data_IF_303287906008
#
_entry.id   IF_303287906008
#
_cell.length_a   1.000
_cell.length_b   1.000
_cell.length_c   1.000
_cell.angle_alpha   90.00
_cell.angle_beta   90.00
_cell.angle_gamma   90.00
#
_symmetry.space_group_name_H-M   'P 1'
#
loop_
_entity.id
_entity.type
_entity.pdbx_description
1 polymer ?
#
# COMPACT_ATOMS: atom_id res chain seq x y z
N UNK A 1 20.96 -13.50 20.48
CA UNK A 1 22.50 -12.37 20.04
C UNK A 1 22.01 -11.80 19.02
N UNK A 2 21.67 -10.74 18.62
CA UNK A 2 21.33 -10.19 16.95
C UNK A 2 22.92 -10.06 16.72
N UNK A 3 22.90 -10.63 15.48
CA UNK A 3 24.40 -10.05 14.81
C UNK A 3 24.61 -8.62 14.44
N UNK A 4 25.32 -7.87 14.69
CA UNK A 4 25.25 -6.50 14.32
C UNK A 4 26.25 -6.51 13.28
N UNK A 5 25.31 -6.00 11.77
CA UNK A 5 26.49 -5.77 10.69
C UNK A 5 26.59 -4.62 10.40
N UNK A 6 27.57 -4.08 10.49
CA UNK A 6 28.14 -3.20 9.87
C UNK A 6 27.82 -2.17 8.92
N UNK A 7 27.13 -1.38 8.20
CA UNK A 7 27.08 -1.00 6.69
C UNK A 7 27.74 0.41 7.13
N UNK A 8 29.15 0.32 6.12
CA UNK A 8 29.81 0.98 5.59
C UNK A 8 29.36 1.20 4.54
N UNK A 9 29.00 3.00 4.61
CA UNK A 9 28.39 3.78 3.22
C UNK A 9 29.51 4.14 2.40
N UNK A 10 30.50 3.96 1.56
CA UNK A 10 31.33 4.21 0.83
C UNK A 10 30.26 4.92 -0.11
N UNK A 11 30.49 6.71 0.43
CA UNK A 11 29.92 7.76 -0.71
C UNK A 11 31.40 8.14 -1.91
N UNK A 12 31.04 7.58 -3.36
CA UNK A 12 31.98 7.44 -4.20
C UNK A 12 31.32 8.17 -5.21
N UNK A 13 32.31 9.12 -5.66
CA UNK A 13 31.96 10.10 -6.53
C UNK A 13 31.63 9.83 -7.84
N UNK A 14 30.15 9.75 -8.32
CA UNK A 14 29.92 8.85 -9.51
C UNK A 14 30.82 9.17 -11.25
N UNK A 15 30.95 10.50 -11.02
CA UNK A 15 31.76 11.24 -12.03
C UNK A 15 33.02 10.75 -12.13
N UNK A 16 33.94 10.49 -10.94
CA UNK A 16 35.03 10.26 -11.05
C UNK A 16 35.72 8.62 -11.47
N UNK A 17 34.13 7.81 -11.08
CA UNK A 17 34.23 6.59 -11.60
C UNK A 17 33.72 6.58 -13.18
N UNK A 18 32.98 7.31 -13.59
CA UNK A 18 32.82 7.77 -15.19
C UNK A 18 33.91 7.77 -16.16
N UNK A 19 34.84 8.85 -14.93
CA UNK A 19 36.01 9.32 -15.47
C UNK A 19 37.40 8.57 -16.30
N UNK A 20 37.15 7.13 -15.32
CA UNK A 20 37.99 5.75 -15.68
C UNK A 20 38.05 5.40 -16.60
N UNK A 21 39.32 5.15 -17.02
CA UNK A 21 39.39 4.61 -18.51
C UNK A 21 39.13 2.74 -18.64
N UNK A 22 38.58 2.68 -19.60
CA UNK A 22 37.70 1.60 -20.12
C UNK A 22 38.78 0.64 -19.95
N UNK A 23 39.87 0.30 -19.39
CA UNK A 23 40.99 -0.68 -19.09
C UNK A 23 41.41 -0.45 -17.70
N UNK A 24 40.28 0.50 -16.49
CA UNK A 24 41.02 0.52 -15.37
C UNK A 24 40.76 -1.19 -14.90
N UNK A 25 41.64 -1.80 -14.02
CA UNK A 25 41.98 -3.16 -13.86
C UNK A 25 42.04 -3.21 -11.94
N UNK A 26 41.58 -3.22 -11.04
CA UNK A 26 41.94 -2.65 -9.67
C UNK A 26 41.36 -4.45 -9.00
N UNK A 27 42.56 -4.62 -8.71
CA UNK A 27 42.60 -5.95 -7.68
C UNK A 27 42.08 -5.93 -6.27
N UNK A 28 41.34 -4.88 -6.15
CA UNK A 28 40.82 -4.76 -4.74
C UNK A 28 39.44 -4.04 -5.24
N UNK A 29 39.48 -3.98 -6.07
CA UNK A 29 37.66 -3.44 -6.44
C UNK A 29 36.54 -4.83 -7.17
N UNK A 30 36.34 -5.25 -5.98
CA UNK A 30 35.14 -6.14 -6.72
C UNK A 30 33.79 -4.97 -7.05
N UNK A 31 33.57 -4.88 -8.01
CA UNK A 31 31.83 -3.91 -8.67
C UNK A 31 31.08 -5.17 -8.09
N UNK A 32 30.56 -5.23 -6.60
CA UNK A 32 29.55 -5.68 -6.25
C UNK A 32 28.28 -4.95 -6.83
N UNK A 33 27.84 -5.29 -8.11
CA UNK A 33 26.43 -5.08 -8.26
C UNK A 33 25.13 -5.42 -7.14
N UNK A 34 24.84 -4.45 -6.89
CA UNK A 34 23.56 -4.10 -5.82
C UNK A 34 22.85 -5.45 -6.37
N UNK A 35 22.32 -6.54 -6.59
CA UNK A 35 21.76 -7.63 -6.50
C UNK A 35 20.36 -7.65 -5.85
N UNK A 36 19.11 -6.68 -6.34
CA UNK A 36 18.12 -6.13 -5.41
C UNK A 36 17.77 -8.02 -5.49
N UNK A 37 17.16 -7.95 -3.94
CA UNK A 37 16.98 -9.60 -4.08
C UNK A 37 16.06 -9.81 -4.58
N UNK A 38 14.72 -9.36 -4.78
CA UNK A 38 13.70 -9.85 -5.51
C UNK A 38 13.86 -9.87 -7.64
N UNK A 39 15.14 -9.82 -7.59
CA UNK A 39 15.76 -9.95 -8.80
C UNK A 39 15.71 -11.18 -9.36
N UNK A 40 15.57 -12.26 -8.98
CA UNK A 40 16.12 -13.71 -9.09
C UNK A 40 14.54 -14.42 -9.36
N UNK A 41 13.53 -13.69 -9.23
CA UNK A 41 11.87 -14.03 -9.06
C UNK A 41 11.50 -13.26 -10.76
N UNK A 42 12.32 -12.82 -11.28
CA UNK A 42 11.67 -11.60 -12.56
C UNK A 42 11.75 -12.55 -14.15
N UNK A 43 11.86 -13.54 -13.82
CA UNK A 43 11.59 -14.97 -15.51
C UNK A 43 11.14 -16.25 -14.53
N UNK A 44 10.74 -16.07 -13.23
CA UNK A 44 10.72 -17.67 -12.45
C UNK A 44 9.13 -17.76 -12.02
N UNK A 45 8.86 -16.41 -11.94
CA UNK A 45 7.63 -16.00 -10.93
C UNK A 45 7.27 -14.62 -10.28
N UNK A 46 6.54 -13.85 -11.83
CA UNK A 46 6.44 -12.71 -11.66
C UNK A 46 5.31 -12.21 -10.50
N UNK A 47 4.14 -12.87 -10.09
CA UNK A 47 3.83 -12.27 -9.13
C UNK A 47 4.69 -11.73 -7.58
N UNK A 48 5.55 -13.36 -6.82
CA UNK A 48 6.35 -13.07 -6.65
C UNK A 48 7.31 -11.97 -6.72
N UNK A 49 8.01 -11.52 -8.22
CA UNK A 49 9.07 -10.75 -8.03
C UNK A 49 7.87 -9.60 -8.09
N UNK A 50 6.88 -9.08 -8.54
CA UNK A 50 6.06 -7.79 -8.00
C UNK A 50 5.90 -7.38 -6.18
N UNK A 51 5.68 -8.64 -5.71
CA UNK A 51 5.32 -8.77 -4.28
C UNK A 51 6.69 -8.30 -3.60
N UNK A 52 7.71 -8.93 -3.91
CA UNK A 52 8.90 -8.91 -3.13
C UNK A 52 9.45 -7.40 -3.55
N UNK A 53 9.25 -6.86 -4.77
CA UNK A 53 9.97 -5.99 -5.22
C UNK A 53 9.12 -4.92 -4.57
N UNK A 54 7.44 -4.64 -4.17
CA UNK A 54 6.95 -3.95 -3.64
C UNK A 54 7.28 -3.68 -1.71
N UNK A 55 7.51 -4.74 -1.38
CA UNK A 55 7.61 -4.83 0.18
C UNK A 55 9.45 -4.13 0.47
N UNK A 56 10.39 -4.30 -0.51
CA UNK A 56 11.29 -3.71 -0.71
C UNK A 56 11.36 -1.98 -0.84
N UNK A 57 10.31 -2.04 -1.82
CA UNK A 57 10.11 -0.27 -1.65
C UNK A 57 9.54 0.36 -0.26
N UNK A 58 8.75 -0.43 -0.14
CA UNK A 58 8.11 -0.07 1.11
C UNK A 58 8.71 -0.05 2.47
N UNK A 59 9.91 -1.18 2.85
CA UNK A 59 11.12 -1.25 3.64
C UNK A 59 10.48 -0.86 4.97
N UNK A 60 10.16 0.32 5.62
CA UNK A 60 9.72 0.37 7.34
C UNK A 60 8.58 0.35 7.05
N UNK A 61 7.44 1.00 5.92
CA UNK A 61 6.52 1.03 6.35
C UNK A 61 5.51 0.08 5.73
N UNK A 62 6.19 -1.31 5.62
CA UNK A 62 5.89 -2.08 5.16
C UNK A 62 5.02 -2.74 6.68
N UNK A 63 3.56 -3.32 6.35
CA UNK A 63 2.75 -3.88 7.45
C UNK A 63 1.91 -4.76 7.16
N UNK A 64 2.07 -5.41 6.39
CA UNK A 64 1.00 -7.12 6.45
C UNK A 64 1.11 -7.19 4.61
N UNK A 65 0.48 -8.23 4.70
CA UNK A 65 0.13 -8.41 3.20
C UNK A 65 -1.06 -9.53 3.20
N UNK A 66 -1.75 -10.06 2.36
CA UNK A 66 -3.12 -10.95 1.97
C UNK A 66 -3.00 -11.20 0.55
N UNK A 67 -3.13 -12.20 0.76
CA UNK A 67 -3.79 -12.73 -1.10
C UNK A 67 -5.23 -12.95 -0.86
N UNK A 68 -5.74 -12.27 -2.14
CA UNK A 68 -6.83 -13.06 -2.58
C UNK A 68 -7.21 -13.35 -3.98
N UNK A 69 -8.13 -13.77 -4.24
CA UNK A 69 -8.62 -14.05 -6.06
C UNK A 69 -9.97 -13.54 -6.73
N UNK A 70 -9.11 -12.96 -7.42
CA UNK A 70 -10.57 -12.34 -8.60
C UNK A 70 -11.33 -13.05 -8.40
N UNK A 71 -12.54 -12.27 -9.22
CA UNK A 71 -13.62 -13.25 -9.67
C UNK A 71 -13.39 -14.43 -10.97
N UNK A 72 -12.30 -14.16 -11.65
CA UNK A 72 -11.60 -14.37 -12.81
C UNK A 72 -10.59 -15.97 -11.95
N UNK A 73 -10.25 -15.88 -11.12
CA UNK A 73 -9.61 -17.10 -9.89
C UNK A 73 -7.97 -16.52 -10.24
N UNK A 74 -7.44 -15.23 -10.80
CA UNK A 74 -6.43 -14.70 -10.80
C UNK A 74 -6.13 -14.32 -9.41
N UNK A 75 -4.87 -14.65 -8.91
CA UNK A 75 -4.08 -14.34 -7.21
C UNK A 75 -3.68 -12.83 -7.97
N UNK A 76 -3.93 -12.13 -6.60
CA UNK A 76 -3.56 -10.93 -6.07
C UNK A 76 -3.29 -10.45 -4.42
N UNK A 77 -1.97 -9.82 -4.23
CA UNK A 77 -1.15 -9.70 -3.05
C UNK A 77 -2.43 -8.11 -2.98
N UNK A 78 -2.72 -8.25 -1.81
CA UNK A 78 -2.45 -6.94 -0.71
C UNK A 78 -1.45 -6.85 -0.24
N UNK A 79 -0.65 -6.13 -0.36
CA UNK A 79 0.23 -5.07 0.53
C UNK A 79 -0.13 -3.88 1.49
N UNK A 80 0.34 -3.98 2.57
CA UNK A 80 -0.56 -2.85 3.63
C UNK A 80 1.01 -2.30 3.71
N UNK A 81 1.03 -0.62 3.51
CA UNK A 81 1.52 0.08 4.27
C UNK A 81 1.10 0.97 5.24
N UNK A 82 1.60 1.59 6.31
CA UNK A 82 1.38 2.00 7.21
C UNK A 82 2.24 3.03 7.75
N UNK A 83 2.21 4.37 7.89
CA UNK A 83 3.38 5.32 8.03
C UNK A 83 3.02 5.14 10.05
N UNK A 84 4.29 5.12 10.38
CA UNK A 84 4.26 5.63 12.52
C UNK A 84 4.52 6.88 12.40
N UNK A 85 4.73 7.83 11.39
CA UNK A 85 5.19 9.22 11.60
C UNK A 85 3.32 9.61 11.43
N UNK A 86 2.87 10.34 12.71
CA UNK A 86 1.53 10.99 12.44
C UNK A 86 1.88 12.39 12.14
N UNK A 87 1.47 12.85 11.12
CA UNK A 87 1.31 13.26 10.17
C UNK A 87 0.00 14.93 11.29
N UNK A 88 0.40 15.36 12.12
CA UNK A 88 0.08 16.06 13.41
C UNK A 88 -1.03 16.93 12.60
N UNK A 89 -1.79 16.72 11.28
CA UNK A 89 -3.00 17.23 10.82
C UNK A 89 -4.09 16.13 9.89
N UNK A 90 -3.07 15.35 9.68
CA UNK A 90 -3.75 14.29 9.10
C UNK A 90 -4.04 13.07 9.79
N UNK A 91 -3.00 12.63 10.52
CA UNK A 91 -3.00 11.05 11.35
C UNK A 91 -2.16 10.57 10.65
N UNK A 92 -2.23 8.90 10.70
CA UNK A 92 -1.58 7.58 9.95
C UNK A 92 -1.69 7.41 8.96
N UNK A 93 -1.38 7.33 7.71
CA UNK A 93 -1.51 7.34 6.12
C UNK A 93 -1.11 5.98 6.14
N UNK A 94 -2.04 5.27 5.52
CA UNK A 94 -1.61 3.75 4.96
C UNK A 94 -1.90 3.81 3.65
N UNK A 95 -1.83 3.04 2.66
CA UNK A 95 -2.35 2.70 1.52
C UNK A 95 -1.78 0.84 1.40
N UNK A 96 -3.23 0.31 0.79
CA UNK A 96 -3.09 -0.84 0.66
C UNK A 96 -2.78 -1.05 -1.21
N UNK A 97 -1.95 -1.46 -1.40
CA UNK A 97 -1.42 -2.34 -2.95
C UNK A 97 -1.97 -3.41 -3.36
N UNK A 98 -2.14 -3.45 -4.63
CA UNK A 98 -2.66 -4.44 -5.01
C UNK A 98 -1.49 -4.90 -6.37
N UNK A 99 -1.64 -5.90 -5.84
CA UNK A 99 -0.05 -6.73 -6.95
C UNK A 99 -0.40 -7.93 -7.24
N UNK A 100 -0.67 -7.76 -8.88
CA UNK A 100 -0.67 -8.81 -9.65
C UNK A 100 0.58 -9.28 -10.08
N UNK A 101 0.31 -10.61 -11.04
CA UNK A 101 1.46 -10.87 -12.03
C UNK A 101 1.96 -10.03 -13.22
N UNK A 102 1.31 -8.87 -13.44
CA UNK A 102 1.21 -7.69 -14.05
C UNK A 102 1.77 -6.69 -13.29
N UNK A 103 2.05 -6.61 -12.47
CA UNK A 103 2.41 -5.46 -11.00
C UNK A 103 1.69 -5.11 -10.60
N UNK A 104 1.54 -3.68 -10.36
CA UNK A 104 0.84 -2.81 -9.67
C UNK A 104 -0.84 -2.69 -10.78
N UNK A 105 -1.68 -3.04 -9.96
CA UNK A 105 -3.39 -3.27 -10.39
C UNK A 105 -3.81 -2.25 -9.49
N UNK A 106 -3.53 -1.10 -8.93
CA UNK A 106 -4.26 -0.32 -8.30
C UNK A 106 -4.18 -0.07 -6.97
N UNK A 107 -4.57 0.61 -5.96
CA UNK A 107 -4.38 0.86 -4.22
C UNK A 107 -5.89 1.17 -3.92
N UNK A 108 -6.34 0.96 -2.64
CA UNK A 108 -6.86 1.69 -1.16
C UNK A 108 -6.22 2.88 -0.83
N UNK A 109 -6.58 3.76 -0.37
CA UNK A 109 -5.79 4.85 -0.03
C UNK A 109 -6.94 5.17 1.76
N UNK A 110 -6.10 5.42 2.75
CA UNK A 110 -7.01 5.13 3.64
C UNK A 110 -5.82 6.21 4.80
N UNK A 111 -6.38 6.68 5.92
CA UNK A 111 -5.47 7.59 7.09
C UNK A 111 -6.71 7.11 8.72
N UNK A 112 -5.86 6.82 9.88
CA UNK A 112 -6.24 6.26 10.79
C UNK A 112 -5.67 7.80 11.79
N UNK A 113 -6.91 8.17 11.82
CA UNK A 113 -7.32 9.89 12.45
C UNK A 113 -7.81 9.66 14.13
N UNK A 114 -7.67 10.67 15.10
CA UNK A 114 -8.32 10.92 16.26
C UNK A 114 -9.64 11.37 15.98
N UNK A 115 -10.73 11.45 16.30
CA UNK A 115 -11.36 12.48 16.02
C UNK A 115 -11.62 13.68 16.91
N UNK A 116 -11.13 14.81 16.68
CA UNK A 116 -10.81 16.37 17.53
C UNK A 116 -12.25 16.44 18.13
N UNK A 117 -13.12 16.40 17.64
CA UNK A 117 -14.44 17.02 18.23
C UNK A 117 -15.69 15.82 18.82
N UNK A 118 -14.74 14.71 19.27
CA UNK A 118 -15.25 13.26 20.24
C UNK A 118 -14.53 13.85 21.62
N UNK A 119 -15.68 13.80 22.54
CA UNK A 119 -15.19 13.90 23.65
C UNK A 119 -13.96 12.91 24.51
N UNK A 120 -14.26 12.10 23.52
CA UNK A 120 -13.30 10.33 23.65
C UNK A 120 -11.68 10.24 23.09
N UNK A 121 -12.22 11.44 21.92
CA UNK A 121 -10.98 11.42 21.32
C UNK A 121 -10.85 9.97 20.22
N UNK A 122 -12.13 9.21 20.04
CA UNK A 122 -12.14 7.66 19.54
C UNK A 122 -10.91 8.05 17.94
N UNK A 123 -10.41 7.03 17.97
CA UNK A 123 -9.99 6.51 16.38
C UNK A 123 -10.53 6.35 15.19
N UNK A 124 -10.80 6.92 14.36
CA UNK A 124 -11.29 6.49 13.05
C UNK A 124 -10.39 6.50 11.94
N UNK A 125 -10.98 4.94 11.12
CA UNK A 125 -10.11 5.61 9.62
C UNK A 125 -11.07 6.15 8.62
N UNK A 126 -10.34 6.74 7.83
CA UNK A 126 -10.88 7.47 6.67
C UNK A 126 -10.57 6.73 5.43
N UNK A 127 -11.51 6.64 4.42
CA UNK A 127 -10.94 6.09 3.03
C UNK A 127 -10.70 7.86 2.73
N UNK A 128 -9.84 7.20 1.79
CA UNK A 128 -9.56 8.51 1.27
C UNK A 128 -9.51 8.73 -0.55
N UNK A 129 -9.32 7.29 -0.72
CA UNK A 129 -9.66 6.89 -2.49
C UNK A 129 -9.20 5.36 -2.54
N UNK A 130 -10.13 5.21 -3.84
CA UNK A 130 -9.98 3.96 -4.26
C UNK A 130 -9.71 3.37 -5.90
N UNK A 131 -8.20 3.18 -5.73
CA UNK A 131 -8.42 3.83 -7.36
C UNK A 131 -7.69 2.43 -8.21
N UNK A 132 -8.21 1.50 -8.40
CA UNK A 132 -7.72 0.27 -9.25
C UNK A 132 -7.63 0.49 -10.63
N UNK A 133 -6.73 -0.40 -11.10
CA UNK A 133 -6.33 -0.44 -12.83
C UNK A 133 -7.44 -0.82 -13.27
N UNK A 134 -8.40 -1.87 -12.73
CA UNK A 134 -9.44 -2.73 -13.49
C UNK A 134 -10.79 -2.91 -12.75
N UNK A 135 -11.65 -1.95 -13.34
CA UNK A 135 -12.96 -1.73 -12.78
C UNK A 135 -13.80 -3.41 -12.35
N UNK A 136 -14.71 -3.51 -11.61
CA UNK A 136 -16.15 -4.74 -11.30
C UNK A 136 -15.58 -5.95 -11.32
N UNK A 137 -14.27 -6.79 -10.91
CA UNK A 137 -14.06 -7.42 -11.02
C UNK A 137 -13.11 -8.14 -9.53
N UNK A 138 -14.12 -7.28 -8.87
CA UNK A 138 -14.93 -7.43 -7.14
C UNK A 138 -13.20 -7.26 -6.42
N UNK A 139 -12.28 -6.40 -6.25
CA UNK A 139 -11.00 -6.19 -5.99
C UNK A 139 -11.54 -5.17 -4.79
N UNK A 140 -11.93 -4.05 -5.52
CA UNK A 140 -12.57 -2.85 -4.48
C UNK A 140 -13.37 -3.54 -2.75
N UNK A 141 -14.07 -5.06 -2.95
CA UNK A 141 -14.76 -5.36 -1.91
C UNK A 141 -13.56 -6.29 -1.10
N UNK A 142 -13.02 -6.74 -1.76
CA UNK A 142 -11.81 -7.67 -0.82
C UNK A 142 -11.13 -6.59 -0.40
N UNK A 143 -10.84 -5.48 -1.05
CA UNK A 143 -9.52 -4.63 -0.26
C UNK A 143 -10.72 -3.92 0.52
N UNK A 144 -12.05 -3.94 1.14
CA UNK A 144 -12.64 -3.04 1.83
C UNK A 144 -12.23 -4.57 2.94
N UNK A 145 -13.00 -5.14 2.75
CA UNK A 145 -12.79 -6.51 4.20
C UNK A 145 -11.29 -6.48 4.47
N UNK A 146 -10.14 -6.05 3.65
CA UNK A 146 -8.62 -6.57 4.29
C UNK A 146 -8.32 -5.08 5.37
N UNK A 147 -9.20 -3.92 4.36
CA UNK A 147 -9.26 -2.70 5.33
C UNK A 147 -9.50 -3.27 6.72
N UNK A 148 -10.92 -3.75 7.07
CA UNK A 148 -11.67 -4.21 8.09
C UNK A 148 -10.84 -4.97 9.20
N UNK A 149 -9.92 -5.45 8.66
CA UNK A 149 -9.01 -6.43 9.36
C UNK A 149 -8.10 -6.04 9.78
N UNK A 150 -7.24 -4.89 8.79
CA UNK A 150 -6.17 -3.55 9.97
C UNK A 150 -7.09 -2.81 10.74
N UNK A 151 -8.00 -2.58 10.54
CA UNK A 151 -8.70 -1.29 11.67
C UNK A 151 -8.90 -2.47 12.64
N UNK A 152 -9.17 -3.51 12.79
CA UNK A 152 -9.68 -4.36 14.08
C UNK A 152 -8.30 -4.45 15.22
N UNK A 153 -6.73 -4.58 14.32
CA UNK A 153 -5.69 -4.92 14.83
C UNK A 153 -5.24 -3.43 15.10
N UNK A 154 -5.45 -2.34 14.66
CA UNK A 154 -5.38 -1.67 15.27
C UNK A 154 -6.05 -0.53 16.17
N UNK A 155 -7.05 -1.59 16.73
CA UNK A 155 -7.60 -1.08 17.89
C UNK A 155 -9.01 0.02 17.32
N UNK A 156 -9.21 0.41 16.19
CA UNK A 156 -10.14 1.45 15.33
C UNK A 156 -11.50 1.16 15.40
N UNK A 157 -12.88 1.55 15.68
CA UNK A 157 -14.13 0.87 15.63
C UNK A 157 -14.79 1.23 14.62
N UNK A 158 -14.67 2.27 13.79
CA UNK A 158 -15.35 2.85 12.90
C UNK A 158 -14.43 3.42 11.43
N UNK A 159 -15.11 3.00 10.29
CA UNK A 159 -14.51 3.54 8.91
C UNK A 159 -15.85 4.98 8.98
N UNK A 160 -14.68 5.84 8.03
CA UNK A 160 -15.90 7.32 7.87
C UNK A 160 -15.06 7.57 6.42
N UNK A 161 -15.63 8.21 5.39
CA UNK A 161 -14.85 8.82 4.11
C UNK A 161 -15.73 9.97 3.55
N UNK A 162 -15.77 10.22 2.65
CA UNK A 162 -16.73 11.45 2.44
C UNK A 162 -16.63 11.04 0.40
N UNK A 163 -17.84 10.98 -0.06
CA UNK A 163 -18.10 10.55 -1.53
C UNK A 163 -18.07 11.92 -2.02
N UNK A 164 -17.11 12.59 -3.03
CA UNK A 164 -16.82 13.12 -3.97
C UNK A 164 -18.04 13.93 -4.78
N UNK A 165 -18.59 14.84 -4.41
CA UNK A 165 -19.78 15.31 -5.51
C UNK A 165 -19.31 15.50 -7.04
N UNK A 166 -18.06 15.11 -7.80
CA UNK A 166 -17.68 14.96 -8.95
C UNK A 166 -18.27 13.61 -9.22
N UNK A 167 -18.04 12.70 -8.33
CA UNK A 167 -17.81 11.09 -8.54
C UNK A 167 -19.98 10.85 -8.34
N UNK A 168 -20.40 11.14 -7.63
CA UNK A 168 -21.75 11.19 -7.44
C UNK A 168 -22.73 11.37 -8.98
N UNK A 169 -21.76 12.24 -9.11
CA UNK A 169 -22.88 13.30 -10.50
C UNK A 169 -22.34 12.25 -11.63
N UNK A 170 -21.52 11.68 -12.04
CA UNK A 170 -20.79 11.04 -12.90
C UNK A 170 -21.24 9.26 -12.89
N UNK A 171 -21.05 8.58 -11.63
CA UNK A 171 -20.97 7.33 -11.43
C UNK A 171 -21.45 7.23 -9.54
N UNK A 172 -22.42 8.11 -9.21
CA UNK A 172 -23.03 7.93 -7.97
C UNK A 172 -24.01 6.97 -7.77
N UNK A 173 -25.08 6.04 -8.27
CA UNK A 173 -25.38 5.09 -8.16
C UNK A 173 -24.88 3.68 -7.95
N UNK A 174 -24.14 3.64 -8.61
CA UNK A 174 -22.71 2.38 -8.56
C UNK A 174 -21.69 2.63 -7.44
N UNK A 175 -21.36 4.20 -6.82
CA UNK A 175 -21.13 4.37 -5.90
C UNK A 175 -21.55 4.29 -4.54
N UNK A 176 -22.48 4.24 -4.67
CA UNK A 176 -23.86 3.97 -3.38
C UNK A 176 -24.00 2.63 -3.09
N UNK A 177 -24.55 1.83 -4.34
CA UNK A 177 -24.66 0.43 -3.92
C UNK A 177 -23.20 -0.23 -3.78
N UNK A 178 -21.94 0.24 -4.16
CA UNK A 178 -20.56 -0.21 -3.67
C UNK A 178 -20.71 -0.33 -2.28
N UNK A 179 -20.97 0.99 -1.98
CA UNK A 179 -20.78 0.99 -0.33
C UNK A 179 -21.49 0.57 0.53
N UNK A 180 -22.95 0.82 -0.18
CA UNK A 180 -24.32 -0.12 0.61
C UNK A 180 -23.81 -1.65 0.75
N UNK A 181 -23.46 -2.08 -0.56
CA UNK A 181 -23.11 -3.54 0.11
C UNK A 181 -22.17 -4.23 0.57
N UNK A 182 -21.17 -2.99 0.78
CA UNK A 182 -20.00 -3.35 1.83
C UNK A 182 -20.72 -3.22 3.12
N UNK A 183 -21.74 -2.94 3.38
CA UNK A 183 -22.17 -2.83 5.05
C UNK A 183 -21.50 -0.95 5.48
N UNK A 184 -22.13 0.20 4.70
CA UNK A 184 -21.44 0.72 5.05
C UNK A 184 -22.88 1.93 4.80
N UNK A 185 -23.26 2.54 6.04
CA UNK A 185 -24.69 3.78 5.41
C UNK A 185 -23.78 4.72 4.86
N UNK A 186 -24.58 5.26 4.25
CA UNK A 186 -24.26 6.83 3.59
C UNK A 186 -25.43 7.84 3.90
N UNK A 187 -24.91 9.06 4.75
CA UNK A 187 -25.89 10.09 5.00
C UNK A 187 -24.61 11.38 4.52
N UNK A 188 -25.31 12.27 4.02
CA UNK A 188 -24.89 13.48 3.63
C UNK A 188 -24.03 13.46 2.57
N UNK A 189 -23.88 12.85 1.77
CA UNK A 189 -22.52 12.46 0.87
C UNK A 189 -21.31 11.64 1.37
N UNK A 190 -21.21 11.23 2.67
CA UNK A 190 -20.83 10.43 3.93
C UNK A 190 -20.68 9.11 3.64
N UNK A 191 -19.53 8.46 3.81
CA UNK A 191 -19.64 6.85 3.71
C UNK A 191 -19.52 6.80 5.51
N UNK A 192 -20.13 5.85 6.74
CA UNK A 192 -20.27 5.42 7.69
C UNK A 192 -20.41 3.72 7.62
N UNK A 193 -19.34 3.13 8.77
CA UNK A 193 -19.14 1.93 9.28
C UNK A 193 -18.76 1.90 10.67
N UNK A 194 -19.28 1.04 11.29
CA UNK A 194 -19.22 0.47 12.43
C UNK A 194 -18.41 -0.92 12.55
N UNK A 195 -17.36 -1.47 13.19
CA UNK A 195 -16.48 -2.47 13.30
C UNK A 195 -17.26 -3.21 14.63
#
# INVERSE_FOLDING_TARGET
MPKETWRFYLNYDNSKLESMAEDFNSNKLEIQTRILPYEKFKNVDNLKYYLEKMKYNLATYYSGEKVVKTKNGDEIYFVNSLSDEKDSLFGRNGSIYFISELGDYGKLYYSIKEDLFSDNKEPYVEIIDIVPTKINIGIGSEALKYLEEIIVENNVKHIKGDLSPNDLKNHGDRLIHFYQKNGYEIRDNKIYKSI
#
